data_IF_278188337589
#
_entry.id   IF_278188337589
#
_cell.length_a   1.000
_cell.length_b   1.000
_cell.length_c   1.000
_cell.angle_alpha   90.00
_cell.angle_beta   90.00
_cell.angle_gamma   90.00
#
_symmetry.space_group_name_H-M   'P 1'
#
loop_
_entity.id
_entity.type
_entity.pdbx_description
1 polymer ?
#
# COMPACT_ATOMS: atom_id res chain seq x y z
N UNK A 1 -4.11 3.26 -1.38
CA UNK A 1 -3.61 2.33 0.33
C UNK A 1 -4.08 3.73 1.01
N UNK A 2 -4.65 3.44 2.09
CA UNK A 2 -4.40 4.53 3.18
C UNK A 2 -4.39 4.22 4.44
N UNK A 3 -3.85 4.77 5.31
CA UNK A 3 -3.54 4.37 6.84
C UNK A 3 -4.61 5.49 7.88
N UNK A 4 -4.42 4.87 9.01
CA UNK A 4 -6.23 5.50 9.37
C UNK A 4 -7.42 4.69 9.01
N UNK A 5 -8.58 5.17 10.28
CA UNK A 5 -9.56 5.46 10.25
C UNK A 5 -10.64 6.44 9.79
N UNK A 6 -11.19 6.70 8.28
CA UNK A 6 -11.94 7.67 7.94
C UNK A 6 -12.95 7.95 9.05
N UNK A 7 -12.68 9.61 9.22
CA UNK A 7 -13.98 9.77 10.76
C UNK A 7 -14.42 11.40 10.20
N UNK A 8 -15.46 11.69 10.67
CA UNK A 8 -16.31 13.09 10.48
C UNK A 8 -16.29 13.74 11.97
N UNK A 9 -15.81 15.35 11.82
CA UNK A 9 -15.73 15.68 13.04
C UNK A 9 -16.31 17.33 12.17
N UNK A 10 -17.17 17.91 12.69
CA UNK A 10 -17.58 18.90 12.51
C UNK A 10 -18.02 19.40 10.87
N UNK A 11 -18.06 17.91 10.76
CA UNK A 11 -18.70 18.36 8.93
C UNK A 11 -17.24 17.94 8.29
N UNK A 12 -16.31 18.20 8.94
CA UNK A 12 -14.82 18.18 8.06
C UNK A 12 -14.16 16.41 7.75
N UNK A 13 -13.81 15.76 7.03
CA UNK A 13 -13.10 14.50 6.53
C UNK A 13 -11.57 14.43 7.49
N UNK A 14 -11.58 13.60 8.47
CA UNK A 14 -10.29 13.78 8.95
C UNK A 14 -10.32 11.96 9.70
N UNK A 15 -8.55 11.44 9.44
CA UNK A 15 -7.87 10.23 9.52
C UNK A 15 -8.00 10.29 11.07
N UNK A 16 -8.75 9.55 11.78
CA UNK A 16 -7.84 8.99 12.93
C UNK A 16 -6.68 8.47 13.23
N UNK A 17 -5.93 8.60 13.74
CA UNK A 17 -4.46 8.17 13.96
C UNK A 17 -4.15 7.53 15.26
N UNK A 18 -5.47 7.63 16.52
CA UNK A 18 -4.72 7.52 17.70
C UNK A 18 -4.52 5.77 18.03
N UNK A 19 -4.99 5.25 17.28
CA UNK A 19 -4.74 3.60 17.50
C UNK A 19 -3.69 2.64 16.48
N UNK A 20 -2.99 4.00 15.47
CA UNK A 20 -2.28 3.39 14.23
C UNK A 20 -0.69 3.88 14.73
N UNK A 21 0.00 2.00 15.36
CA UNK A 21 0.96 2.72 15.67
C UNK A 21 1.73 0.91 15.20
N UNK A 22 3.27 1.54 14.93
CA UNK A 22 3.77 0.41 14.40
C UNK A 22 4.46 0.50 12.85
N UNK A 23 3.88 1.03 12.28
CA UNK A 23 3.75 1.16 10.31
C UNK A 23 5.10 1.67 9.92
N UNK A 24 6.17 2.09 11.08
CA UNK A 24 7.85 2.58 11.12
C UNK A 24 8.40 1.33 11.79
N UNK A 25 7.77 0.04 12.15
CA UNK A 25 8.46 -0.52 12.49
C UNK A 25 8.71 -1.81 12.31
N UNK A 26 8.04 -2.32 11.09
CA UNK A 26 7.84 -3.58 10.03
C UNK A 26 7.12 -2.90 8.80
N UNK A 27 7.43 -3.36 7.87
CA UNK A 27 6.96 -2.79 6.46
C UNK A 27 5.90 -3.68 6.60
N UNK A 28 4.93 -3.08 5.20
CA UNK A 28 3.63 -3.77 4.42
C UNK A 28 4.18 -4.66 3.67
N UNK A 29 3.72 -6.42 3.01
CA UNK A 29 4.43 -6.94 1.93
C UNK A 29 3.25 -6.97 1.00
N UNK A 30 3.53 -6.37 -0.21
CA UNK A 30 3.11 -6.71 -1.49
C UNK A 30 3.31 -8.16 -1.92
N UNK A 31 2.39 -8.86 -2.49
CA UNK A 31 3.16 -9.85 -3.39
C UNK A 31 1.86 -10.29 -4.21
N UNK A 32 2.51 -10.41 -5.16
CA UNK A 32 1.59 -11.66 -6.12
C UNK A 32 1.95 -12.82 -6.95
N UNK A 33 1.50 -13.65 -7.62
CA UNK A 33 1.61 -14.78 -7.90
C UNK A 33 0.78 -14.91 -9.24
N UNK A 34 1.12 -15.54 -10.49
CA UNK A 34 -0.06 -15.67 -11.32
C UNK A 34 -0.14 -17.25 -11.84
N UNK A 35 -0.54 -17.93 -12.57
CA UNK A 35 -1.12 -19.09 -12.64
C UNK A 35 -0.24 -20.37 -13.57
N UNK A 36 0.50 -19.09 -14.06
CA UNK A 36 2.12 -19.91 -15.13
C UNK A 36 3.14 -20.00 -13.99
N UNK A 37 3.13 -19.33 -13.01
CA UNK A 37 4.25 -19.49 -12.28
C UNK A 37 4.99 -18.07 -12.05
N UNK A 38 4.97 -16.81 -12.53
CA UNK A 38 5.40 -15.39 -12.13
C UNK A 38 5.44 -15.32 -11.14
N UNK A 39 5.89 -14.18 -10.37
CA UNK A 39 5.51 -13.62 -8.82
C UNK A 39 6.07 -12.44 -8.43
N UNK A 40 5.95 -11.44 -7.84
CA UNK A 40 7.06 -10.29 -7.21
C UNK A 40 6.06 -9.81 -6.10
N UNK A 41 7.66 -9.68 -5.46
CA UNK A 41 7.25 -8.73 -3.86
C UNK A 41 7.48 -7.61 -3.62
N UNK A 42 7.03 -6.58 -3.11
CA UNK A 42 7.28 -5.73 -2.77
C UNK A 42 7.26 -5.27 -1.67
N UNK A 43 8.19 -4.30 -0.48
CA UNK A 43 7.97 -3.73 0.77
C UNK A 43 8.38 -2.38 1.12
N UNK A 44 7.16 -2.53 2.14
CA UNK A 44 7.12 -0.45 2.04
C UNK A 44 6.71 -0.20 3.22
N UNK A 45 7.45 0.90 3.98
CA UNK A 45 7.10 1.49 5.68
C UNK A 45 6.06 2.40 5.18
N UNK A 46 5.23 2.47 5.64
CA UNK A 46 3.33 3.69 5.72
C UNK A 46 3.97 4.35 6.66
N UNK A 47 5.00 4.89 7.05
CA UNK A 47 5.31 5.61 8.23
C UNK A 47 6.82 6.19 7.91
N UNK A 48 7.56 7.48 7.98
CA UNK A 48 8.82 7.48 8.33
C UNK A 48 9.39 7.64 9.79
N UNK A 49 10.20 7.30 10.28
CA UNK A 49 10.94 7.33 11.23
C UNK A 49 10.88 8.81 11.73
N UNK A 50 10.24 8.82 13.03
CA UNK A 50 10.52 10.46 13.76
C UNK A 50 11.49 11.17 13.76
N UNK A 51 12.63 10.42 13.71
CA UNK A 51 14.22 10.23 13.41
C UNK A 51 14.07 12.25 12.34
N UNK A 52 13.78 11.40 11.59
CA UNK A 52 14.08 12.19 9.94
C UNK A 52 13.00 13.27 9.65
N UNK A 53 12.08 13.67 10.62
CA UNK A 53 10.88 15.10 10.69
C UNK A 53 12.11 15.84 10.84
N UNK A 54 13.31 16.32 10.05
CA UNK A 54 13.77 18.11 10.38
C UNK A 54 12.74 18.81 9.78
N UNK A 55 11.95 19.87 11.09
CA UNK A 55 10.96 20.45 10.39
C UNK A 55 11.15 21.65 9.42
N UNK A 56 10.98 20.74 8.55
CA UNK A 56 10.32 21.52 7.23
C UNK A 56 9.14 21.37 7.78
N UNK A 57 8.35 23.35 7.71
CA UNK A 57 7.12 23.41 7.65
C UNK A 57 6.27 22.75 6.11
N UNK A 58 5.48 22.15 6.56
CA UNK A 58 4.60 21.15 6.06
C UNK A 58 5.00 20.20 5.81
N UNK A 59 5.86 19.20 7.32
CA UNK A 59 6.20 17.92 6.38
C UNK A 59 4.79 16.98 5.64
N UNK A 60 5.19 16.14 5.16
CA UNK A 60 4.20 15.55 3.91
C UNK A 60 3.70 14.26 4.79
N UNK A 61 3.19 14.27 6.02
CA UNK A 61 2.52 13.17 6.65
C UNK A 61 1.20 12.25 5.60
N UNK A 62 2.61 11.08 5.38
CA UNK A 62 1.73 10.04 4.70
C UNK A 62 0.63 9.54 5.43
N UNK A 63 0.41 9.05 6.17
CA UNK A 63 -0.58 8.98 7.17
C UNK A 63 -2.21 9.65 6.58
N UNK A 64 -2.84 9.36 6.45
CA UNK A 64 -4.05 9.72 5.43
C UNK A 64 -4.36 9.97 4.66
N UNK A 65 -3.36 9.68 3.58
CA UNK A 65 -3.62 10.09 2.17
C UNK A 65 -3.42 8.24 1.77
N UNK A 66 -4.67 8.25 0.09
CA UNK A 66 -4.76 7.43 -0.72
C UNK A 66 -3.18 7.28 -1.50
N UNK A 67 -2.34 5.93 -1.39
CA UNK A 67 -1.47 5.82 -2.03
C UNK A 67 -1.14 4.76 -3.25
N UNK A 68 -0.73 5.11 -4.61
CA UNK A 68 -0.54 4.08 -5.23
C UNK A 68 0.90 3.19 -4.85
N UNK A 69 1.10 1.66 -4.62
CA UNK A 69 2.05 1.06 -4.63
C UNK A 69 2.47 0.29 -5.76
N UNK A 70 3.33 0.17 -6.67
CA UNK A 70 3.92 -0.77 -7.48
C UNK A 70 4.17 -2.19 -6.75
N UNK A 71 3.72 -3.21 -7.60
CA UNK A 71 4.01 -4.46 -6.94
C UNK A 71 5.10 -5.47 -7.63
N UNK A 72 5.03 -5.26 -8.39
CA UNK A 72 5.75 -5.80 -9.85
C UNK A 72 5.54 -5.89 -11.62
N UNK A 73 6.08 -6.11 -12.44
CA UNK A 73 5.32 -6.83 -13.65
C UNK A 73 5.21 -8.08 -13.67
N UNK A 74 4.24 -8.70 -14.90
CA UNK A 74 4.34 -9.82 -15.28
C UNK A 74 3.94 -10.03 -16.64
N UNK A 75 4.29 -10.68 -17.66
CA UNK A 75 3.86 -11.25 -19.00
C UNK A 75 2.69 -12.18 -18.99
N UNK A 76 1.74 -11.37 -20.31
CA UNK A 76 0.87 -12.38 -20.46
C UNK A 76 1.40 -13.40 -21.27
N UNK A 77 1.58 -14.67 -21.23
CA UNK A 77 2.39 -15.61 -21.83
C UNK A 77 1.43 -16.18 -23.41
N UNK A 78 -0.24 -16.34 -22.92
CA UNK A 78 -0.68 -16.87 -23.83
C UNK A 78 -1.89 -15.95 -23.53
N UNK A 79 -2.15 -15.06 -25.41
CA UNK A 79 -3.07 -14.02 -24.92
C UNK A 79 -4.76 -14.87 -25.04
N UNK A 80 -4.75 -15.95 -25.38
CA UNK A 80 -6.48 -16.81 -25.61
C UNK A 80 -6.65 -17.13 -24.62
N UNK A 81 -5.97 -17.47 -23.53
CA UNK A 81 -6.44 -17.79 -21.62
C UNK A 81 -6.42 -16.49 -20.91
N UNK A 82 -7.14 -16.88 -20.11
CA UNK A 82 -7.49 -15.69 -19.01
C UNK A 82 -6.12 -16.21 -18.13
N UNK A 83 -5.22 -15.18 -18.04
CA UNK A 83 -4.57 -15.08 -16.69
C UNK A 83 -4.94 -15.15 -15.64
N UNK A 84 -4.46 -16.30 -14.49
CA UNK A 84 -5.28 -15.73 -13.08
C UNK A 84 -4.37 -14.82 -12.31
N UNK A 85 -4.75 -13.99 -11.56
CA UNK A 85 -3.53 -13.14 -10.17
C UNK A 85 -4.29 -13.48 -9.13
N UNK A 86 -3.01 -14.22 -7.91
CA UNK A 86 -3.15 -13.93 -6.57
C UNK A 86 -2.61 -12.92 -6.03
N UNK A 87 -3.18 -11.79 -5.66
CA UNK A 87 -3.15 -10.81 -5.09
C UNK A 87 -2.84 -10.80 -3.60
N UNK A 88 -2.01 -10.57 -2.62
CA UNK A 88 -1.64 -10.44 -1.30
C UNK A 88 -1.32 -9.19 -1.14
N UNK A 89 -1.63 -8.84 -0.16
CA UNK A 89 -1.28 -7.94 0.94
C UNK A 89 -0.98 -7.86 2.87
N UNK A 90 0.05 -8.57 3.04
CA UNK A 90 0.36 -8.96 4.52
C UNK A 90 1.30 -7.82 4.79
N UNK A 91 0.69 -8.06 6.32
CA UNK A 91 1.10 -7.11 7.75
C UNK A 91 1.97 -8.20 7.87
N UNK A 92 3.32 -7.94 8.51
CA UNK A 92 4.64 -8.73 9.03
C UNK A 92 4.40 -8.13 10.71
N UNK A 93 4.12 -8.31 11.27
CA UNK A 93 4.45 -8.57 12.96
C UNK A 93 4.56 -7.55 13.73
N UNK A 94 3.73 -7.65 14.63
CA UNK A 94 3.45 -7.09 15.74
C UNK A 94 2.89 -8.09 17.03
N UNK A 95 3.38 -8.16 17.99
CA UNK A 95 2.35 -8.86 18.93
C UNK A 95 1.36 -8.11 19.41
N UNK A 96 0.72 -7.90 18.70
CA UNK A 96 -1.02 -7.04 18.10
C UNK A 96 -1.24 -7.20 16.60
N UNK A 97 -2.52 -7.20 16.47
CA UNK A 97 -3.11 -6.75 15.36
C UNK A 97 -2.73 -5.50 15.31
N UNK A 98 -2.41 -4.70 14.19
CA UNK A 98 -1.86 -3.20 13.70
C UNK A 98 -3.29 -3.51 12.69
N UNK A 99 -4.18 -2.23 13.19
CA UNK A 99 -5.11 -1.99 12.38
C UNK A 99 -5.15 -0.38 11.38
N UNK A 100 -6.08 0.46 10.92
CA UNK A 100 -6.12 1.38 10.54
C UNK A 100 -5.68 1.57 8.74
N UNK A 101 -5.47 0.35 8.22
CA UNK A 101 -4.95 0.21 6.63
C UNK A 101 -6.61 -0.01 5.64
N UNK A 102 -6.44 0.77 4.88
CA UNK A 102 -7.64 0.91 3.96
C UNK A 102 -7.15 0.12 2.65
N UNK A 103 -7.58 -0.40 1.82
CA UNK A 103 -7.07 -1.04 0.27
C UNK A 103 -8.48 -0.70 -0.25
N UNK A 104 -8.73 0.14 -1.45
CA UNK A 104 -9.33 0.24 -2.57
C UNK A 104 -9.44 -0.38 -3.69
N UNK A 105 -8.88 -0.21 -4.47
CA UNK A 105 -8.50 -0.61 -6.15
C UNK A 105 -7.11 -1.81 -6.09
N UNK A 106 -6.82 -2.73 -6.66
CA UNK A 106 -6.05 -3.55 -7.62
C UNK A 106 -6.03 -3.01 -8.78
N UNK A 107 -5.23 -2.74 -9.64
CA UNK A 107 -5.13 -2.29 -10.49
C UNK A 107 -3.94 -2.89 -11.64
N UNK A 108 -4.58 -3.54 -12.97
CA UNK A 108 -3.61 -4.51 -13.61
C UNK A 108 -3.15 -3.47 -15.08
N UNK A 109 -2.09 -2.84 -15.20
CA UNK A 109 -2.31 -1.68 -16.35
C UNK A 109 -1.16 -2.50 -17.29
N UNK A 110 -1.07 -2.19 -18.66
CA UNK A 110 0.17 -2.59 -19.69
C UNK A 110 1.06 -1.51 -19.32
N UNK A 111 2.54 -2.13 -19.60
CA UNK A 111 3.60 -1.40 -19.09
C UNK A 111 3.95 -0.32 -19.93
N UNK A 112 3.31 -0.17 -21.46
CA UNK A 112 3.46 1.45 -22.10
C UNK A 112 2.55 2.50 -21.67
N UNK A 113 1.47 1.98 -21.30
CA UNK A 113 0.57 3.41 -20.48
C UNK A 113 0.97 3.77 -18.84
N UNK A 114 1.77 2.61 -17.83
CA UNK A 114 2.37 3.11 -16.78
C UNK A 114 3.33 3.92 -16.97
N UNK A 115 4.39 4.09 -17.92
CA UNK A 115 5.46 4.85 -18.34
C UNK A 115 5.02 6.25 -18.34
N UNK A 116 3.95 6.61 -18.42
CA UNK A 116 3.13 7.57 -19.35
C UNK A 116 2.75 8.62 -18.11
N UNK A 117 2.73 8.13 -16.97
CA UNK A 117 1.93 8.33 -15.01
C UNK A 117 3.31 8.99 -14.66
#
# INVERSE_FOLDING_TARGET
LQLGRPSKKYGWRHCNFDQVHGWDLKPVRFQFSTSDGQHALCQRFLEEPESTRIAACGGSQIRGNWMDHHVGDFVIGNSDLPTKIKFSMIQIDCTHTKGGLCLDSVLIIPTELARRK
#
